data_IF_838909009847
#
_entry.id   IF_838909009847
#
_cell.length_a   1.000
_cell.length_b   1.000
_cell.length_c   1.000
_cell.angle_alpha   90.00
_cell.angle_beta   90.00
_cell.angle_gamma   90.00
#
_symmetry.space_group_name_H-M   'P 1'
#
loop_
_entity.id
_entity.type
_entity.pdbx_description
1 polymer ?
#
# COMPACT_ATOMS: atom_id res chain seq x y z
N UNK A 1 23.55 -24.20 -3.56
CA UNK A 1 21.92 -24.30 -3.21
C UNK A 1 21.92 -24.01 -1.77
N UNK A 2 21.22 -22.78 -2.27
CA UNK A 2 20.22 -21.75 -0.66
C UNK A 2 19.76 -23.14 -0.07
N UNK A 3 19.93 -23.33 1.15
CA UNK A 3 19.26 -24.04 2.11
C UNK A 3 17.76 -23.89 2.35
N UNK A 4 16.85 -24.15 2.81
CA UNK A 4 15.66 -24.22 3.34
C UNK A 4 15.35 -23.32 4.54
N UNK A 5 16.42 -23.21 5.21
CA UNK A 5 16.64 -22.57 6.66
C UNK A 5 17.10 -20.83 6.34
N UNK A 6 18.33 -20.75 5.03
CA UNK A 6 18.40 -19.31 4.77
C UNK A 6 17.00 -18.83 4.00
N UNK A 7 16.49 -19.81 3.35
CA UNK A 7 14.74 -19.36 2.89
C UNK A 7 13.95 -18.55 3.32
N UNK A 8 13.89 -19.06 4.84
CA UNK A 8 12.90 -19.19 6.06
C UNK A 8 13.57 -17.83 7.24
N UNK A 9 15.34 -17.77 6.78
CA UNK A 9 15.22 -17.06 7.75
C UNK A 9 15.50 -15.09 6.84
N UNK A 10 15.54 -15.21 5.63
CA UNK A 10 15.46 -14.53 4.37
C UNK A 10 13.39 -13.59 4.98
N UNK A 11 12.60 -14.56 4.76
CA UNK A 11 11.43 -14.17 5.06
C UNK A 11 10.71 -14.03 6.10
N UNK A 12 11.06 -14.36 7.69
CA UNK A 12 11.42 -13.91 8.72
C UNK A 12 12.07 -12.27 8.50
N UNK A 13 13.49 -12.28 8.22
CA UNK A 13 14.02 -10.76 8.38
C UNK A 13 12.88 -10.06 7.48
N UNK A 14 12.81 -10.19 6.10
CA UNK A 14 11.64 -9.47 5.13
C UNK A 14 10.72 -9.37 5.98
N UNK A 15 9.60 -10.08 7.17
CA UNK A 15 8.46 -9.78 7.27
C UNK A 15 8.75 -8.61 8.63
N UNK A 16 9.99 -9.08 9.31
CA UNK A 16 10.44 -8.66 10.08
C UNK A 16 10.52 -6.40 10.20
N UNK A 17 11.37 -6.75 8.96
CA UNK A 17 11.83 -4.63 8.76
C UNK A 17 10.28 -4.38 7.79
N UNK A 18 9.54 -5.60 7.26
CA UNK A 18 8.35 -4.68 6.96
C UNK A 18 7.38 -4.28 8.06
N UNK A 19 7.65 -4.82 9.49
CA UNK A 19 6.67 -4.73 10.46
C UNK A 19 7.12 -3.25 10.95
N UNK A 20 8.40 -3.42 11.26
CA UNK A 20 9.67 -2.38 11.95
C UNK A 20 9.13 -0.80 10.90
N UNK A 21 9.45 -1.11 9.55
CA UNK A 21 9.37 0.17 8.71
C UNK A 21 7.67 0.55 8.00
N UNK A 22 6.81 -0.16 8.72
CA UNK A 22 5.02 -0.28 8.44
C UNK A 22 4.36 1.21 8.08
N UNK A 23 5.35 2.11 8.87
CA UNK A 23 4.57 3.57 8.81
C UNK A 23 5.51 4.33 7.30
N UNK A 24 6.93 4.06 7.17
CA UNK A 24 7.74 5.10 6.71
C UNK A 24 7.58 4.25 5.03
N UNK A 25 7.45 2.45 5.22
CA UNK A 25 6.71 2.06 3.73
C UNK A 25 5.43 2.99 3.16
N UNK A 26 4.29 2.80 4.03
CA UNK A 26 3.03 3.57 3.91
C UNK A 26 3.32 4.91 3.29
N UNK A 27 4.12 6.00 4.24
CA UNK A 27 4.51 6.76 3.79
C UNK A 27 5.25 7.17 2.56
N UNK A 28 6.19 6.33 2.36
CA UNK A 28 6.64 6.83 1.17
C UNK A 28 5.23 6.18 -0.58
N UNK A 29 4.87 5.15 -0.36
CA UNK A 29 3.82 4.76 -0.99
C UNK A 29 2.88 5.77 -1.20
N UNK A 30 2.37 6.36 -0.64
CA UNK A 30 1.26 7.12 -0.13
C UNK A 30 1.35 8.35 -0.74
N UNK A 31 2.87 8.68 -0.35
CA UNK A 31 3.40 10.05 -0.66
C UNK A 31 3.67 10.16 -2.05
N UNK A 32 3.95 9.04 -2.89
CA UNK A 32 3.89 9.36 -3.69
C UNK A 32 2.99 9.96 -4.55
N UNK A 33 2.91 10.72 -6.03
CA UNK A 33 1.66 11.57 -6.46
C UNK A 33 1.47 10.39 -7.83
N UNK A 34 2.39 8.84 -8.35
CA UNK A 34 2.02 8.47 -8.79
C UNK A 34 1.19 7.53 -8.52
N UNK A 35 1.78 6.26 -7.69
CA UNK A 35 0.24 6.27 -6.60
C UNK A 35 -0.69 6.24 -6.59
N UNK A 36 -1.09 7.64 -5.91
CA UNK A 36 -1.82 8.68 -5.24
C UNK A 36 -3.35 8.89 -6.82
N UNK A 37 -2.33 9.43 -7.93
CA UNK A 37 -3.35 9.43 -8.79
C UNK A 37 -4.23 8.37 -9.52
N UNK A 38 -3.15 6.82 -9.95
CA UNK A 38 -3.76 5.42 -9.90
C UNK A 38 -4.82 5.48 -8.88
N UNK A 39 -4.63 5.14 -7.65
CA UNK A 39 -5.57 5.03 -6.89
C UNK A 39 -6.87 6.02 -6.96
N UNK A 40 -6.76 7.36 -7.29
CA UNK A 40 -7.74 8.07 -7.24
C UNK A 40 -8.68 7.84 -8.27
N UNK A 41 -7.60 7.39 -9.73
CA UNK A 41 -8.38 7.18 -10.69
C UNK A 41 -9.02 6.19 -11.05
N UNK A 42 -8.74 4.54 -10.24
CA UNK A 42 -9.01 3.67 -10.33
C UNK A 42 -10.70 3.86 -9.17
N UNK A 43 -10.11 4.23 -7.88
CA UNK A 43 -11.42 4.44 -7.67
C UNK A 43 -12.63 5.05 -7.95
N UNK A 44 -12.34 6.06 -8.86
CA UNK A 44 -13.18 6.88 -9.30
C UNK A 44 -14.35 5.99 -10.46
N UNK A 45 -13.88 4.73 -10.94
CA UNK A 45 -14.29 4.40 -11.91
C UNK A 45 -15.10 3.43 -11.23
N UNK A 46 -15.47 3.34 -9.86
CA UNK A 46 -16.29 2.60 -8.94
C UNK A 46 -17.61 3.72 -8.85
N UNK A 47 -18.82 3.38 -9.46
CA UNK A 47 -19.60 4.32 -8.81
C UNK A 47 -20.00 4.33 -7.41
N UNK A 48 -20.08 3.20 -7.16
CA UNK A 48 -20.44 3.11 -5.48
C UNK A 48 -19.36 4.15 -4.42
N UNK A 49 -17.87 3.57 -4.87
CA UNK A 49 -16.58 4.90 -4.74
C UNK A 49 -16.97 6.42 -4.83
N UNK A 50 -17.01 6.49 -5.95
CA UNK A 50 -17.17 7.92 -6.22
C UNK A 50 -18.41 8.37 -5.94
N UNK A 51 -19.50 8.10 -5.62
CA UNK A 51 -20.65 8.08 -5.08
C UNK A 51 -20.76 8.81 -3.65
N UNK A 52 -19.71 8.05 -2.66
CA UNK A 52 -19.34 8.17 -1.14
C UNK A 52 -18.28 9.11 -0.84
N UNK A 53 -17.20 9.56 -2.33
CA UNK A 53 -16.15 9.88 -1.77
C UNK A 53 -16.76 11.26 -2.28
N UNK A 54 -17.67 12.14 -3.14
CA UNK A 54 -17.96 12.61 -3.74
C UNK A 54 -19.02 13.43 -2.49
N UNK A 55 -20.04 12.53 -2.49
CA UNK A 55 -21.04 13.19 -0.96
C UNK A 55 -20.15 13.49 -0.07
N UNK A 56 -18.62 13.02 0.77
CA UNK A 56 -18.19 13.60 1.60
C UNK A 56 -17.61 14.76 1.40
N UNK A 57 -16.76 14.99 0.16
CA UNK A 57 -16.14 16.30 -0.24
C UNK A 57 -16.61 17.87 -0.25
N UNK A 58 -17.95 17.11 -0.66
CA UNK A 58 -18.91 18.50 -1.09
C UNK A 58 -20.31 18.94 0.22
N UNK A 59 -20.14 17.84 1.57
CA UNK A 59 -20.47 18.08 2.45
C UNK A 59 -20.32 19.17 3.70
#
# INVERSE_FOLDING_TARGET
MLSVLTRITLLVAGIYALYRYRYRIFNRVFGNAMIRKLFITTSMKVPYIRNRMIHQAFR
#
